data_IF_413087688568
#
_entry.id   IF_413087688568
#
_cell.length_a   1.000
_cell.length_b   1.000
_cell.length_c   1.000
_cell.angle_alpha   90.00
_cell.angle_beta   90.00
_cell.angle_gamma   90.00
#
_symmetry.space_group_name_H-M   'P 1'
#
loop_
_entity.id
_entity.type
_entity.pdbx_description
1 polymer ?
#
# COMPACT_ATOMS: atom_id res chain seq x y z
N UNK A 1 -19.74 -9.01 -10.80
CA UNK A 1 -18.86 -9.83 -10.31
C UNK A 1 -18.11 -8.80 -9.50
N UNK A 2 -18.45 -9.00 -8.00
CA UNK A 2 -17.65 -8.42 -6.76
C UNK A 2 -16.14 -8.55 -7.09
N UNK A 3 -15.10 -7.91 -7.24
CA UNK A 3 -13.80 -7.87 -7.42
C UNK A 3 -13.18 -8.03 -6.06
N UNK A 4 -12.79 -9.21 -5.66
CA UNK A 4 -11.63 -9.57 -4.31
C UNK A 4 -11.11 -7.82 -4.06
N UNK A 5 -11.01 -6.95 -3.12
CA UNK A 5 -9.70 -5.89 -2.91
C UNK A 5 -9.05 -6.77 -1.30
N UNK A 6 -7.90 -6.43 -1.72
CA UNK A 6 -6.73 -6.69 -0.54
C UNK A 6 -5.94 -5.21 -0.12
N UNK A 7 -5.87 -5.59 1.19
CA UNK A 7 -5.32 -4.29 1.48
C UNK A 7 -3.64 -4.24 1.52
N UNK A 8 -2.71 -3.06 1.12
CA UNK A 8 -1.62 -2.98 1.31
C UNK A 8 -1.25 -1.86 2.38
N UNK A 9 -0.30 -2.34 2.33
CA UNK A 9 0.61 -0.67 3.65
C UNK A 9 1.87 -0.94 2.87
N UNK A 10 1.91 0.85 2.54
CA UNK A 10 2.69 1.55 1.72
C UNK A 10 3.78 2.33 2.99
N UNK A 11 4.66 2.02 3.54
CA UNK A 11 5.75 2.93 4.05
C UNK A 11 6.50 4.07 3.34
N UNK A 12 7.12 4.61 3.82
CA UNK A 12 7.47 5.89 2.79
C UNK A 12 8.58 7.10 3.68
N UNK A 13 9.33 7.68 3.25
CA UNK A 13 9.87 8.18 3.38
C UNK A 13 9.53 9.63 4.15
N UNK A 14 8.25 10.59 3.04
CA UNK A 14 7.96 11.61 3.10
C UNK A 14 6.44 11.71 2.65
N UNK A 15 5.64 12.89 3.33
CA UNK A 15 4.24 13.12 3.55
C UNK A 15 3.85 13.44 1.99
N UNK A 16 4.92 13.48 0.73
CA UNK A 16 4.69 13.94 -0.70
C UNK A 16 4.59 12.81 -1.49
N UNK A 17 5.24 11.74 -0.71
CA UNK A 17 4.95 10.32 -1.74
C UNK A 17 3.59 9.82 -1.12
N UNK A 18 3.59 9.91 0.01
CA UNK A 18 2.10 9.36 0.27
C UNK A 18 0.92 9.93 -0.32
N UNK A 19 0.73 11.10 -0.93
CA UNK A 19 -0.30 11.56 -1.61
C UNK A 19 0.11 11.22 -3.18
N UNK A 20 0.77 10.45 -3.48
CA UNK A 20 0.87 10.15 -4.96
C UNK A 20 0.24 8.57 -4.70
N UNK A 21 -0.21 7.93 -3.56
CA UNK A 21 -0.49 6.69 -3.24
C UNK A 21 -2.14 6.55 -4.14
N UNK A 22 -3.02 7.42 -4.03
CA UNK A 22 -4.42 7.26 -4.42
C UNK A 22 -4.16 6.65 -6.10
N UNK A 23 -3.00 7.18 -7.04
CA UNK A 23 -3.00 6.60 -8.26
C UNK A 23 -2.99 5.10 -8.26
N UNK A 24 -2.56 4.77 -7.09
CA UNK A 24 -2.65 3.05 -6.76
C UNK A 24 -3.59 2.08 -6.78
N UNK A 25 -4.68 2.68 -5.88
CA UNK A 25 -5.68 2.15 -5.46
C UNK A 25 -6.54 3.45 -4.10
N UNK A 26 -7.63 2.73 -3.94
CA UNK A 26 -8.30 3.46 -2.77
C UNK A 26 -7.55 3.52 -1.08
N UNK A 27 -7.06 5.05 -0.98
CA UNK A 27 -6.54 5.09 -0.13
C UNK A 27 -7.77 4.97 0.94
N UNK A 28 -7.20 4.24 2.16
CA UNK A 28 -8.28 4.14 3.43
C UNK A 28 -7.83 4.92 4.36
N UNK A 29 -6.27 5.48 4.54
CA UNK A 29 -5.91 5.70 5.78
C UNK A 29 -4.52 6.45 5.38
N UNK A 30 -4.13 7.52 5.74
CA UNK A 30 -2.54 8.14 5.89
C UNK A 30 -2.31 8.61 7.14
N UNK A 31 -1.06 7.64 7.67
CA UNK A 31 -0.49 8.18 8.97
C UNK A 31 0.77 9.20 8.17
N UNK A 32 0.56 10.55 8.40
CA UNK A 32 1.41 11.25 8.17
C UNK A 32 3.11 11.67 9.39
N UNK A 33 1.92 11.41 10.56
CA UNK A 33 3.50 10.73 11.61
C UNK A 33 4.01 9.55 11.74
N UNK A 34 3.53 8.36 11.57
CA UNK A 34 4.07 7.18 10.97
C UNK A 34 4.55 7.01 9.44
N UNK A 35 4.30 8.07 8.42
CA UNK A 35 4.91 7.87 7.28
C UNK A 35 4.15 6.66 6.41
N UNK A 36 3.02 6.15 6.77
CA UNK A 36 2.35 5.27 6.10
C UNK A 36 1.29 5.25 5.43
N UNK A 37 0.84 4.80 4.36
CA UNK A 37 -0.37 4.35 3.57
C UNK A 37 -1.19 3.01 4.03
N UNK A 38 -2.22 3.20 3.66
CA UNK A 38 -3.27 1.95 3.67
C UNK A 38 -4.02 1.71 2.77
N UNK A 39 -3.86 1.14 1.68
CA UNK A 39 -4.24 1.44 0.51
C UNK A 39 -5.37 -0.04 0.34
N UNK A 40 -6.64 -0.02 -0.45
CA UNK A 40 -7.30 -1.63 -1.53
C UNK A 40 -6.86 -1.46 -2.30
N UNK A 41 -6.44 -2.72 -3.17
CA UNK A 41 -6.21 -2.31 -4.19
C UNK A 41 -7.13 -3.95 -4.99
N UNK A 42 -7.65 -4.18 -6.30
CA UNK A 42 -7.74 -5.38 -6.84
C UNK A 42 -7.18 -6.46 -6.63
N UNK A 43 -7.61 -7.51 -6.53
CA UNK A 43 -6.46 -8.74 -5.94
C UNK A 43 -6.24 -9.33 -6.89
N UNK A 44 -6.56 -8.92 -8.08
CA UNK A 44 -6.02 -9.47 -9.95
C UNK A 44 -4.66 -8.23 -10.36
N UNK A 45 -4.86 -7.31 -9.75
CA UNK A 45 -3.44 -6.18 -9.86
C UNK A 45 -2.23 -6.41 -9.10
N UNK A 46 -2.45 -7.17 -7.67
CA UNK A 46 -2.21 -6.54 -6.57
C UNK A 46 -0.59 -6.51 -7.28
N UNK A 47 -0.46 -7.79 -7.77
CA UNK A 47 1.14 -8.31 -7.98
C UNK A 47 2.17 -7.25 -8.89
N UNK A 48 1.16 -6.68 -9.84
CA UNK A 48 1.85 -5.37 -10.61
C UNK A 48 1.70 -4.49 -10.17
N UNK A 49 0.49 -3.77 -9.22
CA UNK A 49 0.62 -2.23 -8.21
C UNK A 49 1.97 -2.84 -7.56
N UNK A 50 1.97 -3.84 -6.46
CA UNK A 50 3.49 -3.96 -5.28
C UNK A 50 4.76 -3.92 -6.28
N UNK A 51 4.79 -4.55 -7.71
CA UNK A 51 6.00 -3.99 -7.70
C UNK A 51 6.32 -2.59 -8.04
N UNK A 52 5.07 -2.29 -8.54
CA UNK A 52 5.38 -0.49 -9.38
C UNK A 52 5.71 0.05 -7.83
N UNK A 53 4.97 -0.16 -6.66
CA UNK A 53 5.35 0.71 -5.68
C UNK A 53 6.27 0.68 -5.16
N UNK A 54 7.06 -0.85 -5.20
CA UNK A 54 8.25 -1.05 -4.38
C UNK A 54 9.50 -0.23 -4.99
N UNK A 55 9.38 -0.11 -7.02
CA UNK A 55 10.58 0.65 -7.43
C UNK A 55 10.54 2.20 -7.23
N UNK A 56 9.50 2.91 -6.58
CA UNK A 56 9.44 4.37 -6.39
C UNK A 56 10.30 4.95 -5.41
N UNK A 57 11.17 5.92 -6.09
CA UNK A 57 11.97 6.31 -5.15
C UNK A 57 11.14 7.33 -3.79
N UNK A 58 11.47 7.07 -2.15
CA UNK A 58 11.07 7.13 -1.13
C UNK A 58 9.79 5.92 -0.73
N UNK A 59 9.52 5.51 -1.45
CA UNK A 59 9.17 3.87 -0.73
C UNK A 59 9.91 3.19 0.16
N UNK A 60 9.68 2.65 1.19
CA UNK A 60 10.84 1.90 1.82
C UNK A 60 10.36 0.43 2.11
N UNK A 61 8.90 0.01 2.42
CA UNK A 61 8.22 -0.98 2.61
C UNK A 61 7.13 -1.10 2.31
N UNK A 62 6.52 -2.44 1.51
CA UNK A 62 5.16 -2.70 1.20
C UNK A 62 5.05 -4.03 1.66
N UNK A 63 3.87 -3.72 2.61
CA UNK A 63 3.04 -5.00 2.89
C UNK A 63 1.96 -5.39 2.23
N UNK A 64 1.48 -6.64 2.43
CA UNK A 64 0.03 -6.86 1.88
C UNK A 64 -0.51 -7.87 2.91
N UNK A 65 -1.77 -7.75 3.36
CA UNK A 65 -2.71 -7.80 4.11
C UNK A 65 -3.15 -9.24 3.84
N UNK A 66 -3.71 -10.40 4.30
CA UNK A 66 -3.24 -11.34 5.34
C UNK A 66 -2.00 -11.71 5.30
N UNK A 67 -1.04 -11.28 4.67
CA UNK A 67 0.37 -12.13 4.63
C UNK A 67 1.13 -10.94 5.97
N UNK A 68 1.04 -9.83 5.81
CA UNK A 68 1.88 -8.86 7.07
C UNK A 68 0.59 -9.00 8.33
N UNK A 69 -0.24 -9.40 8.71
CA UNK A 69 -0.98 -9.41 9.68
C UNK A 69 -0.50 -10.46 10.62
N UNK A 70 0.08 -11.85 10.14
CA UNK A 70 0.63 -13.28 10.89
C UNK A 70 1.87 -12.86 11.41
N UNK A 71 2.65 -11.22 11.09
CA UNK A 71 4.31 -11.28 11.42
C UNK A 71 3.87 -10.49 12.87
N UNK A 72 2.80 -10.57 13.64
CA UNK A 72 2.38 -10.10 14.91
C UNK A 72 1.93 -10.69 15.61
N UNK A 73 2.25 -12.02 15.44
CA UNK A 73 1.73 -13.26 16.63
C UNK A 73 3.41 -13.69 17.64
#
# INVERSE_FOLDING_TARGET
MDQRRIQIIVYTKKSSVQQKMSQFGHVVYISKKMNYVCLYVNESQKDNIVSKIKNLHGVQKVEVGPEGLDAIK
#
